data_IF_970377794364
#
_entry.id   IF_970377794364
#
_cell.length_a   1.000
_cell.length_b   1.000
_cell.length_c   1.000
_cell.angle_alpha   90.00
_cell.angle_beta   90.00
_cell.angle_gamma   90.00
#
_symmetry.space_group_name_H-M   'P 1'
#
loop_
_entity.id
_entity.type
_entity.pdbx_description
1 polymer ?
#
# COMPACT_ATOMS: atom_id res chain seq x y z
N UNK A 1 0.49 23.21 22.75
CA UNK A 1 -0.42 22.01 22.09
C UNK A 1 0.87 21.60 21.45
N UNK A 2 1.15 20.35 21.47
CA UNK A 2 2.01 19.88 20.52
C UNK A 2 1.21 19.26 19.41
N UNK A 3 1.22 20.02 17.98
CA UNK A 3 0.62 19.84 17.62
C UNK A 3 0.98 18.88 16.39
N UNK A 4 0.59 17.40 16.21
CA UNK A 4 1.61 16.80 15.40
C UNK A 4 1.68 17.64 13.71
N UNK A 5 2.56 18.03 13.25
CA UNK A 5 2.88 18.05 12.36
C UNK A 5 2.99 17.22 11.23
N UNK A 6 1.72 16.82 10.95
CA UNK A 6 1.34 15.32 9.81
C UNK A 6 1.67 16.42 8.35
N UNK A 7 3.07 15.65 8.48
CA UNK A 7 3.56 16.42 6.80
C UNK A 7 2.97 15.56 5.19
N UNK A 8 2.52 16.11 5.07
CA UNK A 8 1.42 15.40 3.81
C UNK A 8 2.30 14.90 2.60
N UNK A 9 3.27 15.54 2.37
CA UNK A 9 4.80 15.04 1.46
C UNK A 9 5.16 13.07 1.91
N UNK A 10 5.36 13.65 3.09
CA UNK A 10 5.47 12.23 3.63
C UNK A 10 4.75 11.28 3.89
N UNK A 11 3.35 11.48 4.29
CA UNK A 11 2.36 10.62 3.77
C UNK A 11 2.23 10.09 2.28
N UNK A 12 2.56 11.05 1.44
CA UNK A 12 2.19 10.85 -0.44
C UNK A 12 3.56 9.93 -0.56
N UNK A 13 4.46 10.48 0.17
CA UNK A 13 5.68 9.34 -0.19
C UNK A 13 5.66 7.76 0.15
N UNK A 14 5.12 7.77 1.58
CA UNK A 14 4.57 6.63 1.88
C UNK A 14 3.45 5.70 1.05
N UNK A 15 2.74 6.53 0.41
CA UNK A 15 1.54 5.72 -0.51
C UNK A 15 2.72 5.39 -1.87
N UNK A 16 3.46 6.32 -2.08
CA UNK A 16 3.88 5.74 -3.17
C UNK A 16 5.04 4.34 -3.57
N UNK A 17 5.60 4.73 -2.25
CA UNK A 17 6.49 2.89 -1.80
C UNK A 17 5.68 1.65 -1.65
N UNK A 18 4.81 1.89 -1.04
CA UNK A 18 3.62 0.95 -0.61
C UNK A 18 2.97 0.34 -2.02
N UNK A 19 2.99 1.36 -2.79
CA UNK A 19 2.30 0.71 -4.21
C UNK A 19 3.43 0.24 -5.31
N UNK A 20 4.68 1.13 -4.75
CA UNK A 20 5.68 0.21 -5.73
C UNK A 20 6.10 -1.12 -5.35
N UNK A 21 5.98 -1.47 -3.83
CA UNK A 21 6.37 -2.42 -3.05
C UNK A 21 5.23 -3.71 -3.51
N UNK A 22 3.91 -3.76 -3.73
CA UNK A 22 2.95 -4.24 -4.39
C UNK A 22 2.88 -4.73 -5.61
N UNK A 23 3.49 -3.86 -6.35
CA UNK A 23 3.69 -4.39 -7.97
C UNK A 23 4.88 -4.82 -8.16
N UNK A 24 5.77 -4.85 -6.76
CA UNK A 24 6.88 -5.46 -6.96
C UNK A 24 6.48 -7.26 -6.77
N UNK A 25 6.16 -7.43 -5.40
CA UNK A 25 5.07 -8.03 -4.88
C UNK A 25 4.53 -9.03 -5.99
N UNK A 26 3.71 -8.33 -6.53
CA UNK A 26 2.89 -9.34 -7.46
C UNK A 26 3.66 -9.53 -9.18
N UNK A 27 4.66 -9.34 -9.20
CA UNK A 27 5.89 -9.49 -10.28
C UNK A 27 6.40 -10.63 -9.80
N UNK A 28 6.71 -10.59 -8.81
CA UNK A 28 7.31 -11.97 -7.89
C UNK A 28 6.31 -13.30 -8.15
N UNK A 29 4.82 -13.13 -7.38
CA UNK A 29 3.87 -14.00 -7.41
C UNK A 29 3.82 -14.46 -8.64
N UNK A 30 3.88 -13.76 -9.67
CA UNK A 30 3.50 -14.32 -11.14
C UNK A 30 4.76 -15.06 -11.70
N UNK A 31 6.36 -14.20 -11.47
CA UNK A 31 7.02 -15.40 -11.68
C UNK A 31 6.97 -16.61 -10.72
N UNK A 32 6.87 -16.38 -9.40
CA UNK A 32 6.68 -17.83 -8.75
C UNK A 32 5.74 -19.17 -9.56
N UNK A 33 4.88 -18.18 -9.74
CA UNK A 33 3.59 -19.26 -10.76
C UNK A 33 3.96 -19.96 -11.76
N UNK A 34 5.25 -19.18 -12.85
CA UNK A 34 5.26 -19.39 -13.90
C UNK A 34 6.30 -20.48 -13.81
N UNK A 35 7.10 -20.65 -12.52
CA UNK A 35 8.10 -21.46 -12.59
C UNK A 35 7.50 -22.79 -11.72
N UNK A 36 6.27 -22.68 -11.15
CA UNK A 36 5.72 -23.80 -10.27
C UNK A 36 5.08 -24.46 -11.37
N UNK A 37 4.75 -23.45 -12.69
CA UNK A 37 3.47 -24.24 -13.91
C UNK A 37 4.64 -25.27 -14.75
N UNK A 38 6.15 -24.55 -14.51
CA UNK A 38 7.30 -25.55 -15.55
C UNK A 38 7.88 -26.41 -14.59
N UNK A 39 7.64 -26.28 -13.27
CA UNK A 39 8.87 -27.51 -12.87
C UNK A 39 7.53 -28.10 -11.81
N UNK A 40 6.06 -28.03 -11.88
CA UNK A 40 5.41 -28.27 -10.48
C UNK A 40 4.90 -29.62 -11.50
N UNK A 41 5.57 -30.90 -11.65
CA UNK A 41 4.84 -32.12 -11.44
C UNK A 41 4.31 -32.38 -9.98
N UNK A 42 2.64 -32.00 -9.63
CA UNK A 42 2.18 -32.42 -8.19
C UNK A 42 3.02 -33.95 -7.88
N UNK A 43 3.10 -34.47 -8.45
CA UNK A 43 3.49 -35.86 -7.89
C UNK A 43 4.81 -36.16 -7.67
N UNK A 44 5.93 -35.22 -8.19
CA UNK A 44 7.41 -35.59 -8.05
C UNK A 44 8.00 -35.70 -6.87
N UNK A 45 7.79 -34.80 -5.65
CA UNK A 45 8.61 -34.67 -4.49
C UNK A 45 7.92 -33.93 -3.48
N UNK A 46 8.34 -33.97 -2.37
CA UNK A 46 7.77 -32.68 -1.07
C UNK A 46 8.06 -31.28 -1.45
N UNK A 47 8.48 -31.19 -2.61
CA UNK A 47 8.57 -29.62 -3.06
C UNK A 47 7.34 -29.28 -3.92
N UNK A 48 6.82 -29.95 -4.38
CA UNK A 48 5.41 -30.15 -5.16
C UNK A 48 4.56 -29.57 -4.02
N UNK A 49 4.38 -30.44 -3.14
CA UNK A 49 3.69 -30.23 -1.55
C UNK A 49 3.79 -29.06 -0.96
N UNK A 50 4.81 -29.03 -0.69
CA UNK A 50 5.21 -27.16 -0.01
C UNK A 50 5.54 -25.99 -0.93
N UNK A 51 4.45 -26.35 -2.24
CA UNK A 51 5.12 -25.89 -3.62
C UNK A 51 4.81 -24.19 -3.39
N UNK A 52 5.59 -23.84 -4.46
CA UNK A 52 5.68 -22.11 -5.07
C UNK A 52 4.39 -21.46 -5.09
N UNK A 53 3.12 -22.27 -5.36
CA UNK A 53 1.96 -21.78 -4.97
C UNK A 53 1.41 -21.29 -4.08
N UNK A 54 1.90 -22.02 -2.82
CA UNK A 54 1.08 -21.27 -1.36
C UNK A 54 2.28 -20.23 -1.17
N UNK A 55 3.21 -19.98 -1.59
CA UNK A 55 4.53 -18.99 -1.86
C UNK A 55 3.75 -17.65 -2.66
N UNK A 56 3.16 -17.96 -3.90
CA UNK A 56 2.65 -16.82 -4.61
C UNK A 56 1.53 -16.42 -4.08
N UNK A 57 0.25 -17.15 -3.55
CA UNK A 57 -0.51 -16.90 -2.70
C UNK A 57 -0.34 -15.63 -1.70
N UNK A 58 0.76 -16.38 -0.69
CA UNK A 58 1.22 -15.63 0.26
C UNK A 58 1.68 -14.41 -0.12
N UNK A 59 2.23 -14.66 -1.54
CA UNK A 59 2.94 -12.76 -1.85
C UNK A 59 1.69 -11.86 -2.54
N UNK A 60 0.97 -12.84 -2.89
CA UNK A 60 -0.49 -12.39 -3.43
C UNK A 60 -1.29 -11.18 -2.59
N UNK A 61 -1.68 -12.20 -1.22
CA UNK A 61 -2.06 -11.51 0.22
C UNK A 61 -0.98 -10.11 0.48
N UNK A 62 -0.07 -10.34 0.61
CA UNK A 62 0.93 -9.70 0.62
C UNK A 62 1.16 -7.89 -0.15
N UNK A 63 0.78 -7.98 -1.50
CA UNK A 63 0.58 -6.87 -2.21
C UNK A 63 -1.15 -6.24 -2.07
N UNK A 64 -2.13 -7.81 -1.77
CA UNK A 64 -3.30 -7.30 -1.54
C UNK A 64 -3.37 -5.81 -0.39
N UNK A 65 -3.05 -6.63 0.56
CA UNK A 65 -2.66 -5.83 1.80
C UNK A 65 -1.84 -4.41 1.87
N UNK A 66 -0.78 -4.18 1.21
CA UNK A 66 0.03 -2.90 0.69
C UNK A 66 -0.62 -2.12 0.13
N UNK A 67 -2.04 -2.95 -0.63
CA UNK A 67 -2.76 -1.83 -1.57
C UNK A 67 -3.70 -1.38 -0.60
N UNK A 68 -4.06 -2.24 0.05
CA UNK A 68 -5.17 -1.71 1.39
C UNK A 68 -4.84 -0.38 2.24
N UNK A 69 -3.43 -0.63 2.56
CA UNK A 69 -2.94 0.52 3.11
C UNK A 69 -2.53 1.53 2.74
N UNK A 70 -2.06 1.12 1.67
CA UNK A 70 -2.10 2.57 0.92
C UNK A 70 -3.20 3.45 0.57
N UNK A 71 -4.14 2.75 0.20
CA UNK A 71 -5.43 3.47 0.47
C UNK A 71 -5.67 3.81 1.74
N UNK A 72 -5.78 3.13 2.70
CA UNK A 72 -5.51 3.95 3.97
C UNK A 72 -5.31 5.15 4.33
N UNK A 73 -3.98 4.88 4.01
CA UNK A 73 -3.02 6.31 4.10
C UNK A 73 -3.39 7.56 3.24
N UNK A 74 -4.18 7.17 1.97
CA UNK A 74 -3.99 8.38 1.23
C UNK A 74 -5.09 8.79 1.86
N UNK A 75 -6.45 8.24 2.41
CA UNK A 75 -7.31 8.66 2.89
C UNK A 75 -7.51 9.57 4.34
N UNK A 76 -6.41 9.25 5.13
CA UNK A 76 -6.06 10.00 5.99
C UNK A 76 -5.07 11.35 5.56
N UNK A 77 -4.31 11.30 4.47
CA UNK A 77 -3.96 12.73 3.99
C UNK A 77 -4.74 13.49 3.17
N UNK A 78 -5.96 12.89 2.67
CA UNK A 78 -6.94 13.73 1.84
C UNK A 78 -7.76 14.69 3.49
N UNK A 79 -8.15 13.35 4.73
CA UNK A 79 -8.85 14.16 6.02
C UNK A 79 -7.92 15.52 6.14
N UNK A 80 -6.33 15.05 6.62
CA UNK A 80 -5.93 15.89 7.06
C UNK A 80 -5.79 17.16 6.80
N UNK A 81 -5.61 17.05 4.81
CA UNK A 81 -5.62 18.49 3.94
C UNK A 81 -6.96 19.23 4.35
N UNK A 82 -8.11 18.20 4.27
CA UNK A 82 -9.76 19.05 4.39
C UNK A 82 -9.57 19.70 5.41
N UNK A 83 -8.82 19.49 7.17
CA UNK A 83 -9.14 19.50 8.19
C UNK A 83 -8.30 21.30 8.04
N UNK A 84 -6.77 21.06 7.51
CA UNK A 84 -6.17 22.43 7.34
C UNK A 84 -6.94 23.50 6.45
N UNK A 85 -7.47 23.27 5.41
CA UNK A 85 -8.41 23.70 4.50
C UNK A 85 -9.68 24.34 5.11
N UNK A 86 -10.08 23.78 6.34
CA UNK A 86 -10.89 24.23 6.81
C UNK A 86 -10.92 24.93 8.02
N UNK A 87 -9.62 25.13 8.69
CA UNK A 87 -9.51 26.01 9.82
C UNK A 87 -8.69 26.78 8.99
N UNK A 88 -8.23 26.83 7.85
CA UNK A 88 -7.55 28.35 6.78
C UNK A 88 -8.63 29.30 6.87
N UNK A 89 -9.72 28.87 6.38
CA UNK A 89 -11.23 29.53 6.22
C UNK A 89 -12.10 30.10 7.31
N UNK A 90 -11.58 29.54 8.09
CA UNK A 90 -12.34 29.95 9.39
C UNK A 90 -11.60 30.77 9.96
N UNK A 91 -10.03 30.89 10.19
CA UNK A 91 -9.15 32.17 10.07
C UNK A 91 -9.52 32.92 9.36
N UNK A 92 -9.58 33.04 7.93
CA UNK A 92 -9.77 34.04 7.25
C UNK A 92 -11.02 34.78 7.63
N UNK A 93 -12.29 33.72 7.44
CA UNK A 93 -13.35 34.65 7.77
C UNK A 93 -13.72 35.18 9.04
N UNK A 94 -13.16 34.58 10.38
CA UNK A 94 -12.59 35.13 11.21
C UNK A 94 -11.95 36.58 11.66
N UNK A 95 -10.94 36.69 10.56
CA UNK A 95 -10.15 37.73 10.72
C UNK A 95 -10.44 38.59 9.54
N UNK A 96 -11.52 38.59 8.53
CA UNK A 96 -12.01 39.47 7.86
C UNK A 96 -10.77 39.95 6.96
N UNK A 97 -10.38 39.55 6.38
CA UNK A 97 -9.09 39.66 5.60
C UNK A 97 -9.56 39.05 4.07
N UNK A 98 -9.46 39.80 3.07
CA UNK A 98 -10.21 38.73 1.85
C UNK A 98 -9.26 38.15 1.63
#
# INVERSE_FOLDING_TARGET
>A
MNGFECDLSVLRQLTGQLTEHGGAAGSVADSLGAVTADTGRPDSDEMGRIGPGAVADLVAKLRDQLVDDSGGVDACAVLYQETDEGLDRRFTTLLGRP
#
